data_IF_531435781669
#
_entry.id   IF_531435781669
#
_cell.length_a   1.000
_cell.length_b   1.000
_cell.length_c   1.000
_cell.angle_alpha   90.00
_cell.angle_beta   90.00
_cell.angle_gamma   90.00
#
_symmetry.space_group_name_H-M   'P 1'
#
loop_
_entity.id
_entity.type
_entity.pdbx_description
1 polymer ?
#
# COMPACT_ATOMS: atom_id res chain seq x y z
N UNK A 1 -10.10 9.32 0.29
CA UNK A 1 -9.84 10.64 -0.50
C UNK A 1 -10.60 10.78 -2.01
N UNK A 2 -11.39 11.92 -1.94
CA UNK A 2 -12.01 11.88 -3.75
C UNK A 2 -11.80 11.77 -4.31
N UNK A 3 -12.29 11.29 -5.13
CA UNK A 3 -11.54 10.98 -7.03
C UNK A 3 -12.45 11.71 -7.70
N UNK A 4 -11.87 12.42 -8.58
CA UNK A 4 -12.38 13.41 -9.82
C UNK A 4 -12.56 12.49 -11.32
N UNK A 5 -13.82 12.06 -11.50
CA UNK A 5 -13.52 11.17 -13.00
C UNK A 5 -14.73 12.36 -13.71
N UNK A 6 -14.45 12.13 -15.04
CA UNK A 6 -14.72 13.09 -16.24
C UNK A 6 -16.04 11.76 -17.43
N UNK A 7 -17.48 11.92 -17.09
CA UNK A 7 -18.30 11.46 -17.55
C UNK A 7 -18.62 11.87 -19.31
N UNK A 8 -18.27 11.39 -20.37
CA UNK A 8 -18.55 11.67 -21.47
C UNK A 8 -19.99 11.43 -21.96
N UNK A 9 -20.87 12.70 -22.28
CA UNK A 9 -22.02 12.72 -23.30
C UNK A 9 -21.81 12.59 -24.33
N UNK A 10 -21.82 11.91 -25.11
CA UNK A 10 -22.04 11.31 -26.70
C UNK A 10 -22.55 10.61 -27.27
N UNK A 11 -22.69 10.85 -29.00
CA UNK A 11 -23.59 9.54 -29.99
C UNK A 11 -22.90 9.25 -30.54
N UNK A 12 -21.24 8.82 -30.30
CA UNK A 12 -20.10 8.10 -31.00
C UNK A 12 -19.03 8.67 -30.22
N UNK A 13 -17.97 7.43 -29.43
CA UNK A 13 -16.87 7.52 -28.90
C UNK A 13 -16.06 8.79 -29.29
N UNK A 14 -16.17 9.46 -30.76
CA UNK A 14 -15.62 10.03 -31.61
C UNK A 14 -16.16 11.41 -31.74
N UNK A 15 -17.77 11.28 -31.15
CA UNK A 15 -18.54 12.64 -31.07
C UNK A 15 -19.11 12.90 -29.64
N UNK A 16 -18.25 13.42 -28.89
CA UNK A 16 -18.37 13.91 -27.51
C UNK A 16 -19.47 15.01 -27.76
N UNK A 17 -20.27 15.36 -27.14
CA UNK A 17 -21.39 16.79 -26.95
C UNK A 17 -20.90 17.26 -25.85
N UNK A 18 -20.51 16.71 -24.80
CA UNK A 18 -20.26 17.37 -23.69
C UNK A 18 -19.38 16.46 -22.34
N UNK A 19 -19.18 17.18 -21.52
CA UNK A 19 -17.87 16.06 -20.50
C UNK A 19 -18.45 16.79 -18.50
N UNK A 20 -19.14 16.19 -18.14
CA UNK A 20 -19.38 15.88 -16.95
C UNK A 20 -18.24 16.07 -16.15
N UNK A 21 -17.65 16.88 -15.40
CA UNK A 21 -16.69 16.06 -14.15
C UNK A 21 -18.00 15.84 -12.94
N UNK A 22 -17.25 14.69 -12.00
CA UNK A 22 -17.97 13.92 -11.08
C UNK A 22 -17.31 13.90 -10.01
N UNK A 23 -16.95 14.05 -8.93
CA UNK A 23 -16.54 13.90 -7.72
C UNK A 23 -16.93 12.79 -6.88
N UNK A 24 -16.49 11.43 -6.90
CA UNK A 24 -16.78 10.38 -6.20
C UNK A 24 -16.10 10.13 -5.15
N UNK A 25 -16.94 9.80 -3.46
CA UNK A 25 -16.21 9.62 -2.42
C UNK A 25 -15.47 8.34 -2.57
N UNK A 26 -14.31 8.09 -1.74
CA UNK A 26 -13.61 6.96 -1.62
C UNK A 26 -14.64 5.79 -1.05
N UNK A 27 -14.74 4.41 -1.44
CA UNK A 27 -14.94 3.64 -0.98
C UNK A 27 -15.01 3.06 0.54
N UNK A 28 -14.17 3.36 1.33
CA UNK A 28 -13.19 3.00 2.33
C UNK A 28 -12.99 1.40 2.41
N UNK A 29 -13.10 0.76 1.19
CA UNK A 29 -12.43 -0.68 0.92
C UNK A 29 -10.90 -0.64 1.12
N UNK A 30 -10.13 -0.93 1.98
CA UNK A 30 -8.76 -1.25 1.63
C UNK A 30 -8.49 -2.47 0.75
N UNK A 31 -7.51 -2.63 0.26
CA UNK A 31 -7.10 -4.08 -0.29
C UNK A 31 -6.78 -5.07 1.01
N UNK A 32 -7.22 -6.34 0.97
CA UNK A 32 -6.90 -6.91 2.38
C UNK A 32 -5.09 -7.35 2.00
N UNK A 33 -4.45 -6.88 2.69
CA UNK A 33 -3.01 -6.86 2.36
C UNK A 33 -2.33 -8.77 3.19
N UNK A 34 -1.50 -9.37 2.58
CA UNK A 34 -1.09 -10.53 2.95
C UNK A 34 0.42 -10.74 2.63
N UNK A 35 0.98 -11.84 2.92
CA UNK A 35 2.54 -12.11 3.23
C UNK A 35 2.81 -12.01 1.37
N UNK A 36 1.87 -12.07 0.59
CA UNK A 36 2.27 -12.09 -1.10
C UNK A 36 2.19 -10.58 -1.55
N UNK A 37 1.63 -9.92 -0.93
CA UNK A 37 1.31 -8.08 -1.11
C UNK A 37 2.67 -7.37 -1.78
N UNK A 38 2.99 -6.84 -2.68
CA UNK A 38 4.13 -5.91 -2.86
C UNK A 38 4.04 -4.56 -1.56
N UNK A 39 5.54 -4.27 -1.30
CA UNK A 39 5.84 -3.23 -0.45
C UNK A 39 5.65 -1.92 -1.20
N UNK A 40 5.34 -1.87 -2.39
CA UNK A 40 4.06 -0.76 -3.10
C UNK A 40 3.05 -0.94 -2.03
N UNK A 41 2.14 -1.85 -2.66
CA UNK A 41 0.74 -2.16 -2.08
C UNK A 41 0.66 -1.55 -0.48
N UNK A 42 1.63 -2.27 0.16
CA UNK A 42 1.63 -1.95 1.49
C UNK A 42 1.86 -0.27 1.77
N UNK A 43 2.93 -0.26 0.78
CA UNK A 43 3.24 1.21 1.40
C UNK A 43 2.33 2.45 1.10
N UNK A 44 1.35 2.21 -0.20
CA UNK A 44 0.05 2.93 -0.48
C UNK A 44 -0.86 2.82 0.33
N UNK A 45 -1.23 1.09 0.96
CA UNK A 45 -2.68 1.10 2.04
C UNK A 45 -2.50 2.26 3.45
N UNK A 46 -3.59 2.63 3.13
CA UNK A 46 -3.90 3.76 4.54
C UNK A 46 -3.57 3.23 5.94
N UNK A 47 -3.99 1.73 6.10
CA UNK A 47 -3.51 1.07 7.11
C UNK A 47 -2.24 0.51 7.18
N UNK A 48 -1.73 -0.05 5.88
CA UNK A 48 -0.42 -0.97 5.75
C UNK A 48 0.68 0.26 5.89
N UNK A 49 0.48 1.42 5.36
CA UNK A 49 1.64 2.12 5.30
C UNK A 49 2.22 2.40 6.18
N UNK A 50 2.05 3.26 7.16
CA UNK A 50 2.23 3.54 8.30
C UNK A 50 2.66 2.29 9.52
N UNK A 51 2.48 0.90 9.13
CA UNK A 51 2.90 0.06 9.70
C UNK A 51 4.56 -0.55 8.81
N UNK A 52 4.33 -0.76 7.71
CA UNK A 52 5.44 -0.65 6.82
C UNK A 52 7.01 0.09 6.99
N UNK A 53 6.44 1.67 7.00
CA UNK A 53 7.61 2.46 7.05
C UNK A 53 7.95 2.45 8.48
N UNK A 54 7.56 1.88 9.79
CA UNK A 54 7.86 1.59 10.69
C UNK A 54 8.68 0.40 10.87
N UNK A 55 8.47 -0.35 9.89
CA UNK A 55 10.03 -1.72 10.34
C UNK A 55 10.79 -0.93 9.29
N UNK A 56 10.45 -0.45 8.39
CA UNK A 56 11.99 -0.02 7.84
C UNK A 56 12.68 1.32 8.21
N UNK A 57 12.15 2.49 8.74
CA UNK A 57 12.96 3.18 9.61
C UNK A 57 13.83 2.17 10.93
N UNK A 58 13.63 1.36 11.81
CA UNK A 58 13.65 0.54 12.67
C UNK A 58 14.76 -0.27 11.84
N UNK A 59 14.89 -0.66 10.34
CA UNK A 59 15.63 -1.36 10.17
C UNK A 59 16.85 -0.23 9.43
N UNK A 60 16.83 0.53 8.65
CA UNK A 60 17.33 1.48 8.78
C UNK A 60 18.39 2.27 9.82
N UNK A 61 17.75 2.22 11.26
CA UNK A 61 18.67 2.37 12.17
C UNK A 61 19.63 1.36 12.73
N UNK A 62 19.24 0.12 12.53
CA UNK A 62 20.24 -1.26 12.49
C UNK A 62 20.79 -1.54 11.58
N UNK A 63 21.12 -1.05 10.07
CA UNK A 63 22.07 -1.73 9.10
C UNK A 63 22.32 -0.33 8.17
N UNK A 64 21.72 0.62 8.66
CA UNK A 64 22.62 2.28 8.17
C UNK A 64 22.41 2.66 7.14
N UNK A 65 22.40 1.81 5.96
CA UNK A 65 22.37 2.85 4.86
C UNK A 65 21.68 2.22 3.11
N UNK A 66 21.45 0.99 3.84
CA UNK A 66 20.71 -0.20 2.08
C UNK A 66 19.43 0.88 1.38
N UNK A 67 18.88 1.06 2.61
CA UNK A 67 17.11 1.27 2.20
C UNK A 67 17.15 2.45 1.86
N UNK A 68 17.88 3.61 1.54
CA UNK A 68 17.82 4.73 1.16
C UNK A 68 18.61 4.87 -0.18
N UNK A 69 19.25 3.41 -0.89
CA UNK A 69 19.76 3.70 -2.28
C UNK A 69 18.20 4.05 -3.28
N UNK A 70 17.78 5.06 -3.92
CA UNK A 70 16.81 4.92 -4.77
C UNK A 70 16.83 3.82 -5.86
N UNK A 71 17.73 2.81 -6.52
CA UNK A 71 17.70 1.50 -6.83
C UNK A 71 16.93 0.45 -6.35
N UNK A 72 17.37 0.18 -4.61
CA UNK A 72 17.33 -0.55 -4.40
C UNK A 72 15.80 -0.19 -4.01
N UNK A 73 14.91 1.22 -3.85
CA UNK A 73 13.86 1.43 -3.37
C UNK A 73 12.96 1.00 -4.50
N UNK A 74 13.91 1.39 -5.61
CA UNK A 74 12.82 0.79 -6.84
C UNK A 74 12.34 -0.73 -6.69
N UNK A 75 13.10 -1.39 -6.96
CA UNK A 75 13.35 -2.61 -7.15
C UNK A 75 12.48 -2.91 -5.56
N UNK A 76 12.59 -2.60 -4.67
CA UNK A 76 11.46 -2.90 -3.36
C UNK A 76 10.28 -3.02 -3.92
N UNK A 77 9.58 -1.71 -4.55
CA UNK A 77 8.03 -1.57 -4.79
C UNK A 77 7.46 -2.72 -5.11
N UNK A 78 8.29 -3.79 -6.23
CA UNK A 78 7.68 -5.34 -6.70
C UNK A 78 7.77 -6.52 -5.82
N UNK A 79 8.99 -6.20 -4.82
CA UNK A 79 8.61 -7.21 -3.67
C UNK A 79 7.77 -7.50 -3.10
N UNK A 80 7.37 -8.83 -3.00
CA UNK A 80 6.41 -9.23 -1.55
C UNK A 80 6.69 -9.18 -0.47
N UNK A 81 5.95 -8.84 0.60
CA UNK A 81 6.65 -8.49 2.16
C UNK A 81 7.56 -9.42 2.74
N UNK A 82 7.09 -11.00 2.73
CA UNK A 82 7.50 -12.03 2.32
C UNK A 82 8.94 -12.01 2.39
N UNK A 83 9.41 -11.75 1.00
CA UNK A 83 11.00 -11.67 1.16
C UNK A 83 11.62 -10.34 1.60
N UNK A 84 10.97 -9.45 1.86
CA UNK A 84 11.57 -8.20 2.57
C UNK A 84 12.27 -8.73 3.71
N UNK A 85 12.35 -9.95 4.55
CA UNK A 85 12.64 -10.57 5.62
C UNK A 85 14.12 -10.71 5.44
N UNK A 86 14.69 -11.21 4.17
CA UNK A 86 15.36 -11.88 3.94
C UNK A 86 16.63 -10.90 3.55
N UNK A 87 15.76 -9.50 3.25
CA UNK A 87 17.15 -8.84 2.75
C UNK A 87 17.59 -8.11 3.97
N UNK A 88 15.89 -8.27 5.00
CA UNK A 88 16.59 -7.37 6.38
C UNK A 88 17.80 -8.14 7.05
N UNK A 89 17.74 -9.16 6.40
CA UNK A 89 18.77 -9.86 7.74
C UNK A 89 18.07 -10.50 8.96
N UNK A 90 16.92 -10.94 9.11
CA UNK A 90 15.78 -10.78 10.29
C UNK A 90 15.23 -12.14 10.34
N UNK A 91 14.82 -12.84 11.29
CA UNK A 91 13.81 -13.90 11.06
C UNK A 91 12.50 -13.66 10.14
N UNK A 92 12.32 -14.09 9.09
CA UNK A 92 11.25 -13.60 8.13
C UNK A 92 9.46 -14.32 9.25
N UNK A 93 9.52 -15.47 9.62
CA UNK A 93 8.39 -15.56 10.27
C UNK A 93 8.17 -15.00 11.05
N UNK A 94 8.75 -14.37 12.44
CA UNK A 94 8.48 -13.33 13.25
C UNK A 94 8.20 -12.19 13.18
N UNK A 95 8.85 -11.35 11.63
CA UNK A 95 8.59 -10.28 11.36
C UNK A 95 6.88 -10.06 10.27
N UNK A 96 6.95 -11.54 9.53
CA UNK A 96 5.85 -11.49 8.86
C UNK A 96 4.66 -11.64 9.50
N UNK A 97 4.62 -12.60 10.67
CA UNK A 97 3.39 -12.79 11.62
C UNK A 97 3.26 -11.30 12.48
N UNK A 98 4.15 -10.59 13.11
CA UNK A 98 3.98 -9.64 13.98
C UNK A 98 3.42 -8.17 12.74
N UNK A 99 4.05 -8.38 11.34
CA UNK A 99 3.11 -7.26 10.73
C UNK A 99 1.94 -7.78 10.34
N UNK A 100 1.68 -9.15 9.84
CA UNK A 100 -0.09 -9.19 10.05
C UNK A 100 -0.92 -9.74 11.19
N UNK A 101 -0.29 -9.64 11.91
CA UNK A 101 -0.94 -9.33 13.26
C UNK A 101 -1.34 -7.55 13.55
N UNK A 102 -0.26 -7.04 13.47
CA UNK A 102 -0.39 -5.60 13.44
C UNK A 102 -1.83 -5.04 12.48
N UNK A 103 -1.39 -5.57 11.04
CA UNK A 103 -2.60 -5.21 10.23
C UNK A 103 -3.83 -5.79 10.36
N UNK A 104 -4.14 -7.18 10.51
CA UNK A 104 -5.57 -7.49 10.93
C UNK A 104 -6.08 -6.61 12.05
N UNK A 105 -5.21 -6.23 13.21
CA UNK A 105 -5.73 -5.68 14.16
C UNK A 105 -6.15 -4.45 14.27
N UNK A 106 -5.52 -3.58 13.15
CA UNK A 106 -6.14 -2.33 12.81
C UNK A 106 -7.16 -2.37 11.94
N UNK A 107 -7.31 -3.26 10.73
CA UNK A 107 -7.99 -3.39 9.41
C UNK A 107 -9.41 -4.00 10.61
N UNK A 108 -9.89 -4.57 11.20
CA UNK A 108 -10.73 -5.17 12.01
C UNK A 108 -11.37 -3.56 12.93
N UNK A 109 -10.33 -3.14 13.57
CA UNK A 109 -10.53 -1.56 13.83
C UNK A 109 -11.28 -0.68 13.04
N UNK A 110 -10.77 -0.53 11.72
CA UNK A 110 -10.98 0.36 10.89
C UNK A 110 -13.01 0.05 9.89
N UNK A 111 -12.41 -1.70 10.27
CA UNK A 111 -13.98 -1.59 9.87
C UNK A 111 -15.49 -1.73 10.34
N UNK A 112 -15.13 -1.80 12.07
CA UNK A 112 -16.12 -1.68 12.94
C UNK A 112 -16.77 -0.96 13.06
N UNK A 113 -16.08 0.24 12.86
CA UNK A 113 -16.34 1.59 13.39
C UNK A 113 -17.53 2.14 12.39
N UNK A 114 -17.95 1.80 11.28
CA UNK A 114 -19.21 2.13 10.46
C UNK A 114 -20.79 1.61 11.45
#
# INVERSE_FOLDING_TARGET
MAFTDFHEVATSSRNIAGIVQVTLPDDGKTLQLDEWSTYAEWRDDPIGGPIIGNLMRAAAEQDGSALDDPTMQLFMQSMPINSLSMMLGMSNDEIVSSLMGKYRGKAAAASGNK
#
